data_IF_689385715102
#
_entry.id   IF_689385715102
#
_cell.length_a   1.000
_cell.length_b   1.000
_cell.length_c   1.000
_cell.angle_alpha   90.00
_cell.angle_beta   90.00
_cell.angle_gamma   90.00
#
_symmetry.space_group_name_H-M   'P 1'
#
loop_
_entity.id
_entity.type
_entity.pdbx_description
1 polymer ?
#
# COMPACT_ATOMS: atom_id res chain seq x y z
N UNK A 1 -0.39 -9.10 -12.37
CA UNK A 1 1.12 -9.27 -12.42
C UNK A 1 1.44 -8.07 -12.19
N UNK A 2 1.67 -6.87 -13.29
CA UNK A 2 2.29 -5.55 -13.10
C UNK A 2 1.90 -4.59 -11.80
N UNK A 3 0.67 -4.95 -11.01
CA UNK A 3 0.69 -4.25 -9.57
C UNK A 3 1.59 -5.21 -8.59
N UNK A 4 2.12 -6.73 -8.48
CA UNK A 4 2.39 -7.14 -7.71
C UNK A 4 3.76 -6.74 -8.25
N UNK A 5 4.61 -6.83 -9.59
CA UNK A 5 6.32 -6.60 -9.59
C UNK A 5 6.51 -5.14 -9.37
N UNK A 6 5.67 -3.91 -9.56
CA UNK A 6 5.80 -2.85 -9.03
C UNK A 6 5.73 -2.59 -7.57
N UNK A 7 4.91 -3.20 -7.10
CA UNK A 7 4.82 -3.54 -4.91
C UNK A 7 5.96 -4.04 -4.80
N UNK A 8 6.59 -4.99 -5.38
CA UNK A 8 7.75 -5.97 -5.35
C UNK A 8 9.20 -4.91 -5.09
N UNK A 9 9.29 -3.79 -6.01
CA UNK A 9 10.08 -2.37 -5.94
C UNK A 9 10.09 -1.66 -4.66
N UNK A 10 9.42 -1.77 -3.74
CA UNK A 10 9.51 -1.19 -2.20
C UNK A 10 10.37 -1.21 -1.80
N UNK A 11 10.98 -2.10 -1.52
CA UNK A 11 12.34 -2.28 -0.70
C UNK A 11 13.55 -1.69 -1.68
N UNK A 12 13.62 -1.97 -2.87
CA UNK A 12 14.62 -1.48 -4.00
C UNK A 12 14.66 -0.05 -3.96
N UNK A 13 13.84 0.92 -3.88
CA UNK A 13 13.56 2.32 -3.46
C UNK A 13 13.73 2.89 -1.87
N UNK A 14 12.68 2.00 -1.34
CA UNK A 14 12.29 2.50 0.35
C UNK A 14 13.69 1.97 1.41
N UNK A 15 14.18 1.10 1.14
CA UNK A 15 15.41 0.68 2.07
C UNK A 15 16.89 1.69 2.19
N UNK A 16 17.20 1.81 1.02
CA UNK A 16 18.33 3.02 0.95
C UNK A 16 17.75 4.38 1.76
N UNK A 17 16.48 4.62 1.12
CA UNK A 17 16.63 5.83 2.47
C UNK A 17 16.47 6.00 3.57
N UNK A 18 16.08 4.81 4.39
CA UNK A 18 15.49 4.04 5.86
C UNK A 18 17.28 4.17 6.28
N UNK A 19 17.97 3.45 5.61
CA UNK A 19 19.58 3.40 6.19
C UNK A 19 20.51 4.24 6.07
N UNK A 20 19.94 5.31 5.11
CA UNK A 20 20.10 6.76 4.86
C UNK A 20 19.88 7.37 6.37
N UNK A 21 19.17 6.95 7.17
CA UNK A 21 18.32 7.76 7.96
C UNK A 21 16.87 8.63 8.23
N UNK A 22 16.36 8.77 6.35
CA UNK A 22 15.37 8.78 6.68
C UNK A 22 13.95 8.68 7.36
N UNK A 23 14.06 9.16 8.32
CA UNK A 23 12.35 8.94 8.90
C UNK A 23 11.47 8.36 8.44
N UNK A 24 10.72 7.07 8.34
CA UNK A 24 9.35 6.28 7.84
C UNK A 24 8.29 7.41 7.47
N UNK A 25 8.02 8.23 8.26
CA UNK A 25 6.59 9.10 7.83
C UNK A 25 7.08 9.79 7.19
N UNK A 26 8.41 10.83 7.24
CA UNK A 26 8.74 11.34 5.97
C UNK A 26 9.29 10.79 4.96
N UNK A 27 9.69 9.65 4.41
CA UNK A 27 9.56 8.73 3.46
C UNK A 27 8.02 8.68 2.89
N UNK A 28 7.35 8.15 3.54
CA UNK A 28 5.96 7.96 3.22
C UNK A 28 4.80 9.08 2.59
N UNK A 29 5.47 10.73 3.83
CA UNK A 29 4.49 11.71 3.00
C UNK A 29 5.27 11.84 1.92
N UNK A 30 6.42 12.21 1.44
CA UNK A 30 6.66 12.64 -0.07
C UNK A 30 6.53 11.57 -1.33
N UNK A 31 6.32 10.09 -0.63
CA UNK A 31 6.07 9.19 -1.88
C UNK A 31 4.54 9.32 -1.80
N UNK A 32 4.02 9.82 -1.11
CA UNK A 32 2.03 10.09 -1.19
C UNK A 32 2.27 11.55 -1.95
N UNK A 33 2.58 11.83 -1.14
CA UNK A 33 2.72 13.51 -2.15
C UNK A 33 3.11 13.76 -3.67
N UNK A 34 4.48 13.11 -3.52
CA UNK A 34 4.65 12.94 -5.20
C UNK A 34 3.82 12.09 -5.89
N UNK A 35 3.34 11.47 -5.49
CA UNK A 35 2.39 10.42 -5.89
C UNK A 35 0.60 11.14 -6.74
N UNK A 36 0.78 12.05 -5.44
CA UNK A 36 -0.57 12.53 -5.53
C UNK A 36 -0.42 13.97 -6.53
N UNK A 37 0.79 14.41 -6.60
CA UNK A 37 1.23 15.81 -7.32
C UNK A 37 0.75 15.36 -8.88
N UNK A 38 1.90 14.32 -9.15
CA UNK A 38 1.93 13.50 -10.53
C UNK A 38 0.21 13.15 -10.81
N UNK A 39 -0.68 12.35 -10.25
CA UNK A 39 -1.91 11.78 -10.70
C UNK A 39 -2.59 12.69 -10.97
N UNK A 40 -2.74 13.78 -10.19
CA UNK A 40 -3.30 15.38 -9.70
C UNK A 40 -3.65 16.16 -11.19
N UNK A 41 -2.21 16.10 -11.87
CA UNK A 41 -1.73 17.07 -12.92
C UNK A 41 -2.04 16.14 -14.05
N UNK A 42 -1.96 14.54 -14.13
CA UNK A 42 -2.49 13.74 -15.00
C UNK A 42 -4.08 13.80 -15.35
N UNK A 43 -4.97 14.01 -14.15
CA UNK A 43 -5.66 13.83 -13.96
C UNK A 43 -6.47 15.41 -14.97
N UNK A 44 -5.94 16.44 -14.43
CA UNK A 44 -6.41 18.12 -14.73
C UNK A 44 -5.80 18.03 -16.25
N UNK A 45 -4.69 17.35 -16.64
CA UNK A 45 -4.76 17.80 -18.31
C UNK A 45 -5.50 16.52 -18.66
N UNK A 46 -5.92 15.68 -18.57
CA UNK A 46 -6.92 15.12 -18.99
C UNK A 46 -8.77 15.28 -19.13
N UNK A 47 -9.14 16.83 -18.25
CA UNK A 47 -10.01 17.35 -17.49
C UNK A 47 -10.99 16.26 -16.68
N UNK A 48 -10.41 15.61 -16.15
CA UNK A 48 -10.94 14.27 -15.56
C UNK A 48 -11.86 15.21 -13.68
N UNK A 49 -12.42 14.75 -13.62
CA UNK A 49 -13.73 15.99 -12.46
C UNK A 49 -13.07 15.34 -11.28
N UNK A 50 -12.65 16.20 -10.10
CA UNK A 50 -12.43 15.97 -9.07
C UNK A 50 -13.50 16.14 -8.22
N UNK A 51 -14.89 15.81 -8.84
CA UNK A 51 -16.27 16.56 -8.28
C UNK A 51 -16.57 15.03 -7.38
N UNK A 52 -16.34 15.27 -5.59
CA UNK A 52 -16.91 14.07 -4.94
C UNK A 52 -18.50 14.87 -3.58
N UNK A 53 -19.15 13.87 -3.63
CA UNK A 53 -19.91 13.82 -3.00
C UNK A 53 -19.80 14.06 -0.70
N UNK A 54 -20.09 14.83 -0.11
CA UNK A 54 -19.32 14.51 1.05
C UNK A 54 -19.50 13.12 2.01
N UNK A 55 -20.71 12.55 1.51
CA UNK A 55 -20.64 11.27 2.13
C UNK A 55 -19.36 10.36 1.33
N UNK A 56 -19.29 10.33 -0.03
CA UNK A 56 -18.11 9.80 -0.71
C UNK A 56 -16.78 10.33 0.03
N UNK A 57 -16.53 11.55 -0.36
CA UNK A 57 -14.84 11.65 1.01
C UNK A 57 -15.19 11.45 1.98
N UNK A 58 -16.16 11.11 2.87
CA UNK A 58 -15.90 10.42 4.27
C UNK A 58 -15.43 8.86 3.95
N UNK A 59 -15.79 8.25 2.98
CA UNK A 59 -15.26 6.82 2.27
C UNK A 59 -14.11 6.71 2.27
N UNK A 60 -13.84 8.00 1.13
CA UNK A 60 -12.13 8.10 0.80
C UNK A 60 -11.24 8.10 1.76
N UNK A 61 -11.97 9.13 2.84
CA UNK A 61 -11.15 9.24 3.97
C UNK A 61 -10.56 7.73 4.94
N UNK A 62 -11.43 6.94 4.93
CA UNK A 62 -11.44 5.89 5.83
C UNK A 62 -10.53 4.88 4.43
N UNK A 63 -10.70 5.35 3.16
CA UNK A 63 -9.93 3.99 2.62
C UNK A 63 -8.38 4.86 2.55
N UNK A 64 -8.06 6.27 2.40
CA UNK A 64 -6.79 6.88 2.42
C UNK A 64 -5.93 6.42 3.72
N UNK A 65 -6.98 6.06 4.79
CA UNK A 65 -5.95 5.99 6.57
C UNK A 65 -6.35 4.78 6.47
N UNK A 66 -6.96 3.63 6.05
CA UNK A 66 -6.55 2.03 5.52
C UNK A 66 -5.25 1.97 4.69
N UNK A 67 -5.33 2.68 3.92
CA UNK A 67 -3.97 2.51 2.99
C UNK A 67 -2.59 3.23 3.51
N UNK A 68 -2.74 4.15 4.28
CA UNK A 68 -1.22 4.66 4.77
C UNK A 68 -1.51 3.88 5.85
N UNK A 69 -2.25 3.81 7.11
CA UNK A 69 -1.91 2.57 8.31
C UNK A 69 -1.01 1.65 7.22
N UNK A 70 -1.47 0.59 5.99
CA UNK A 70 -1.18 -0.78 5.64
C UNK A 70 0.37 -0.17 5.01
N UNK A 71 0.83 1.13 4.36
CA UNK A 71 2.60 1.00 4.44
C UNK A 71 2.99 1.96 5.27
N UNK A 72 2.65 2.67 6.57
CA UNK A 72 3.38 2.67 7.76
C UNK A 72 3.81 1.26 8.70
N UNK A 73 2.48 0.46 9.08
CA UNK A 73 3.11 -1.20 9.36
C UNK A 73 4.06 -1.96 8.65
N UNK A 74 3.88 -1.86 7.01
CA UNK A 74 4.79 -2.11 6.38
C UNK A 74 6.52 -1.63 6.51
N UNK A 75 6.80 -0.07 5.92
CA UNK A 75 7.93 0.18 6.26
C UNK A 75 8.22 0.43 7.66
N UNK A 76 7.46 0.40 9.05
CA UNK A 76 8.16 -0.20 10.15
C UNK A 76 8.78 -1.16 10.42
N UNK A 77 7.97 -2.46 9.81
CA UNK A 77 8.50 -3.66 10.15
C UNK A 77 9.70 -3.90 9.21
N UNK A 78 10.04 -3.32 8.37
CA UNK A 78 11.53 -3.20 7.86
C UNK A 78 12.91 -2.83 8.64
N UNK A 79 12.67 -2.54 10.01
CA UNK A 79 13.51 -1.93 10.60
C UNK A 79 13.75 -3.61 11.85
N UNK A 80 12.79 -4.61 11.96
CA UNK A 80 12.37 -5.56 12.81
C UNK A 80 13.22 -6.91 12.09
N UNK A 81 12.76 -6.69 10.64
CA UNK A 81 13.06 -7.83 9.73
C UNK A 81 13.38 -7.43 8.20
N UNK A 82 14.12 -8.28 7.37
CA UNK A 82 14.66 -8.07 6.37
C UNK A 82 13.75 -7.46 5.06
N UNK A 83 13.59 -6.13 4.78
CA UNK A 83 12.44 -5.48 3.55
C UNK A 83 12.07 -6.25 2.38
N UNK A 84 12.70 -7.83 1.90
CA UNK A 84 12.38 -8.47 0.67
C UNK A 84 11.03 -9.15 1.67
N UNK A 85 11.55 -10.02 3.34
CA UNK A 85 10.74 -10.85 3.78
C UNK A 85 9.29 -10.18 4.53
N UNK A 86 9.36 -8.69 4.81
CA UNK A 86 8.15 -8.02 5.26
C UNK A 86 7.24 -7.92 3.96
N UNK A 87 7.81 -7.54 3.35
CA UNK A 87 7.29 -7.76 1.46
C UNK A 87 6.44 -8.40 1.12
N UNK A 88 7.23 -9.75 1.65
CA UNK A 88 6.56 -10.69 1.10
C UNK A 88 5.38 -11.53 1.98
N UNK A 89 5.44 -11.27 2.99
CA UNK A 89 4.27 -11.37 4.13
C UNK A 89 2.98 -10.35 4.05
N UNK A 90 3.08 -9.30 2.81
CA UNK A 90 2.10 -8.44 2.48
C UNK A 90 1.15 -8.97 1.67
N UNK A 91 2.31 -9.53 0.82
CA UNK A 91 1.57 -10.92 -0.53
C UNK A 91 0.58 -11.89 0.46
N UNK A 92 0.44 -11.99 1.74
CA UNK A 92 -0.72 -12.69 2.70
C UNK A 92 -2.04 -12.15 2.90
N UNK A 93 -1.88 -10.52 1.87
CA UNK A 93 -3.31 -9.83 2.16
C UNK A 93 -4.77 -10.88 1.16
N UNK A 94 -4.29 -11.56 0.57
CA UNK A 94 -5.64 -12.46 -0.14
C UNK A 94 -5.97 -13.50 0.72
N UNK A 95 -5.10 -14.36 2.04
CA UNK A 95 -5.60 -14.81 2.77
C UNK A 95 -6.82 -14.02 3.58
N UNK A 96 -6.50 -12.76 4.09
CA UNK A 96 -7.03 -12.14 4.73
C UNK A 96 -8.33 -11.67 4.43
N UNK A 97 -8.44 -11.16 2.71
CA UNK A 97 -9.25 -10.72 2.02
C UNK A 97 -10.42 -12.15 1.84
N UNK A 98 -9.95 -13.52 1.52
CA UNK A 98 -10.69 -14.30 1.53
C UNK A 98 -11.52 -14.95 3.01
N UNK A 99 -10.93 -14.31 4.41
CA UNK A 99 -11.53 -14.76 5.56
C UNK A 99 -12.66 -13.81 5.60
N UNK A 100 -12.23 -12.32 5.29
CA UNK A 100 -13.26 -11.32 5.52
C UNK A 100 -14.63 -11.42 4.58
N UNK A 101 -14.49 -11.78 2.88
CA UNK A 101 -15.14 -12.37 2.11
C UNK A 101 -16.15 -13.46 3.15
N UNK A 102 -15.80 -14.29 3.68
CA UNK A 102 -16.08 -15.77 3.79
C UNK A 102 -17.15 -15.12 4.90
N UNK A 103 -16.50 -14.30 6.24
CA UNK A 103 -16.91 -13.56 7.24
C UNK A 103 -18.57 -12.44 6.60
N UNK A 104 -18.56 -12.17 5.73
CA UNK A 104 -19.37 -11.42 4.70
C UNK A 104 -20.48 -12.45 3.79
N UNK A 105 -20.19 -14.02 4.60
CA UNK A 105 -21.15 -15.47 3.59
C UNK A 105 -21.22 -14.93 2.24
N UNK A 106 -20.02 -14.64 1.52
CA UNK A 106 -19.04 -14.88 -0.31
C UNK A 106 -18.21 -15.98 -0.02
N UNK A 107 -18.71 -16.99 -0.56
CA UNK A 107 -17.56 -17.86 -0.25
C UNK A 107 -16.82 -18.00 -1.32
N UNK A 108 -15.65 -17.76 -1.82
CA UNK A 108 -14.51 -17.83 -2.65
C UNK A 108 -14.72 -19.20 -3.70
N UNK A 109 -14.66 -19.30 -4.60
CA UNK A 109 -14.29 -20.74 -5.16
C UNK A 109 -13.09 -21.24 -4.93
N UNK A 110 -12.99 -22.61 -4.77
CA UNK A 110 -11.84 -23.83 -4.29
C UNK A 110 -10.49 -23.38 -5.09
N UNK A 111 -10.58 -22.75 -6.61
CA UNK A 111 -9.28 -22.29 -6.92
C UNK A 111 -8.79 -21.28 -5.99
N UNK A 112 -9.77 -20.17 -5.46
CA UNK A 112 -9.53 -19.14 -4.64
C UNK A 112 -8.13 -19.54 -3.68
N UNK A 113 -8.97 -20.50 -2.83
CA UNK A 113 -8.17 -21.33 -1.86
C UNK A 113 -6.86 -22.06 -1.70
N UNK A 114 -6.59 -22.68 -3.07
CA UNK A 114 -5.64 -23.36 -3.61
C UNK A 114 -4.82 -22.59 -3.88
N UNK A 115 -4.92 -21.16 -4.73
CA UNK A 115 -3.83 -20.11 -4.79
C UNK A 115 -3.31 -19.54 -3.67
N UNK A 116 -4.43 -19.24 -2.36
CA UNK A 116 -3.97 -18.98 -1.09
C UNK A 116 -2.69 -19.73 -0.36
N UNK A 117 -3.83 -21.24 -0.87
CA UNK A 117 -2.40 -22.35 -0.26
C UNK A 117 -0.93 -21.95 -0.87
N UNK A 118 -0.72 -21.59 -1.90
CA UNK A 118 0.22 -21.76 -2.95
C UNK A 118 1.07 -20.58 -2.43
N UNK A 119 0.52 -19.31 -1.94
CA UNK A 119 0.71 -18.07 -1.73
C UNK A 119 1.56 -18.76 -0.14
N UNK A 120 0.78 -18.80 0.48
CA UNK A 120 0.92 -19.13 1.92
C UNK A 120 2.72 -20.14 1.88
N UNK A 121 2.48 -21.29 1.35
CA UNK A 121 3.87 -21.92 0.88
C UNK A 121 4.81 -21.06 0.18
N UNK A 122 4.64 -20.23 -0.72
CA UNK A 122 5.55 -19.68 -0.79
C UNK A 122 6.60 -18.65 0.07
N UNK A 123 5.15 -17.74 0.66
CA UNK A 123 5.94 -17.22 1.58
C UNK A 123 6.77 -17.60 2.70
N UNK A 124 5.87 -19.18 3.11
CA UNK A 124 6.76 -19.83 4.18
C UNK A 124 8.14 -20.29 3.70
N UNK A 125 8.36 -20.73 2.56
CA UNK A 125 9.61 -21.14 1.84
C UNK A 125 10.72 -19.66 1.38
N UNK A 126 9.90 -18.79 1.71
CA UNK A 126 11.09 -17.62 1.43
C UNK A 126 11.37 -16.87 2.76
N UNK A 127 10.34 -17.00 3.83
CA UNK A 127 11.02 -17.13 5.42
C UNK A 127 11.77 -18.03 6.43
N UNK A 128 12.09 -19.10 5.43
CA UNK A 128 12.96 -19.63 5.87
C UNK A 128 14.65 -19.01 6.30
N UNK A 129 14.59 -19.02 7.38
CA UNK A 129 15.67 -18.09 7.71
C UNK A 129 17.51 -18.70 7.25
N UNK A 130 17.58 -17.20 6.13
CA UNK A 130 19.32 -17.64 5.66
C UNK A 130 20.02 -17.74 7.16
N UNK A 131 21.21 -18.56 7.36
CA UNK A 131 21.96 -18.57 8.51
C UNK A 131 22.33 -17.17 8.84
N UNK A 132 21.89 -17.02 9.88
CA UNK A 132 22.35 -15.54 10.59
C UNK A 132 21.34 -14.38 10.83
N UNK A 133 20.61 -14.63 10.26
CA UNK A 133 19.06 -13.76 9.98
C UNK A 133 18.35 -13.63 11.50
N UNK A 134 18.60 -12.62 12.47
CA UNK A 134 17.58 -12.61 13.35
C UNK A 134 16.20 -11.44 12.97
N UNK A 135 15.28 -12.92 12.96
CA UNK A 135 13.64 -12.68 12.68
C UNK A 135 12.99 -12.05 13.51
N UNK A 136 12.95 -10.80 14.31
CA UNK A 136 11.94 -10.31 14.95
C UNK A 136 10.70 -10.35 15.04
N UNK A 137 9.59 -10.62 16.17
CA UNK A 137 8.41 -11.12 15.52
C UNK A 137 7.48 -9.76 15.81
N UNK A 138 8.08 -8.72 15.95
CA UNK A 138 7.14 -7.75 16.60
C UNK A 138 7.16 -7.77 14.31
N UNK A 139 8.00 -7.08 13.88
CA UNK A 139 8.18 -7.29 12.33
C UNK A 139 7.03 -8.41 11.73
N UNK A 140 7.09 -9.42 11.71
CA UNK A 140 6.17 -10.34 11.61
C UNK A 140 4.70 -9.79 11.42
N UNK A 141 4.74 -9.10 13.32
CA UNK A 141 3.17 -8.83 13.27
C UNK A 141 2.64 -7.60 12.82
N UNK A 142 3.58 -6.78 12.45
CA UNK A 142 3.69 -4.96 11.66
C UNK A 142 3.12 -5.38 10.32
N UNK A 143 4.19 -6.49 9.51
CA UNK A 143 3.62 -6.92 8.30
C UNK A 143 2.44 -7.50 7.97
N UNK A 144 1.83 -8.41 8.65
CA UNK A 144 0.85 -8.67 9.55
C UNK A 144 -0.55 -8.24 9.22
N UNK A 145 0.01 -7.25 10.05
CA UNK A 145 -0.94 -5.50 10.49
C UNK A 145 -1.27 -4.82 8.86
N UNK A 146 -0.48 -4.98 8.11
CA UNK A 146 0.06 -4.24 7.06
C UNK A 146 -0.92 -4.58 6.22
N UNK A 147 -0.46 -6.17 5.72
CA UNK A 147 -1.84 -7.22 4.86
C UNK A 147 -3.11 -6.98 5.28
N UNK A 148 -3.51 -6.73 6.49
CA UNK A 148 -4.91 -7.06 7.13
C UNK A 148 -5.77 -5.97 6.52
N UNK A 149 -4.84 -4.63 6.79
CA UNK A 149 -5.34 -3.02 6.78
C UNK A 149 -5.38 -2.86 4.90
N UNK A 150 -4.82 -3.18 4.09
CA UNK A 150 -5.01 -3.69 3.01
C UNK A 150 -5.89 -4.25 2.22
N UNK A 151 -6.04 -5.51 2.75
CA UNK A 151 -7.28 -6.35 2.40
C UNK A 151 -8.34 -5.85 2.65
N UNK A 152 -8.42 -5.31 4.26
CA UNK A 152 -9.78 -4.44 4.53
C UNK A 152 -10.12 -2.86 3.37
N UNK A 153 -9.47 -2.50 3.10
CA UNK A 153 -9.02 -1.52 1.97
C UNK A 153 -9.60 -2.00 0.21
N UNK A 154 -8.95 -3.37 0.12
CA UNK A 154 -9.97 -4.10 -0.89
C UNK A 154 -10.98 -4.30 -1.02
N UNK A 155 -11.39 -4.85 0.44
CA UNK A 155 -13.15 -5.14 0.13
C UNK A 155 -13.94 -4.06 0.40
N UNK A 156 -13.73 -2.97 1.00
CA UNK A 156 -14.22 -1.81 1.20
C UNK A 156 -14.35 -1.34 -0.47
N UNK A 157 -13.64 -1.31 -1.13
CA UNK A 157 -13.51 -0.42 -2.51
C UNK A 157 -14.44 -1.56 -3.49
N UNK A 158 -14.29 -3.07 -3.47
CA UNK A 158 -15.23 -3.59 -4.38
C UNK A 158 -16.48 -3.73 -3.64
N UNK A 159 -16.93 -3.36 -2.36
CA UNK A 159 -18.17 -3.97 -2.07
C UNK A 159 -19.33 -2.63 -1.83
N UNK A 160 -18.13 -1.29 -2.13
CA UNK A 160 -19.05 -0.03 -1.78
C UNK A 160 -19.92 0.41 -2.92
N UNK A 161 -21.29 0.39 -2.58
CA UNK A 161 -22.09 1.14 -3.49
C UNK A 161 -21.72 2.32 -3.99
N UNK A 162 -21.28 2.94 -2.75
CA UNK A 162 -21.47 4.49 -2.84
C UNK A 162 -19.80 5.30 -4.16
N UNK A 163 -18.92 4.27 -4.11
CA UNK A 163 -17.75 4.46 -4.99
C UNK A 163 -17.82 3.97 -6.15
N UNK A 164 -18.64 3.16 -6.63
CA UNK A 164 -18.58 2.47 -8.05
C UNK A 164 -18.87 3.66 -9.19
N UNK A 165 -19.17 4.35 -9.13
CA UNK A 165 -19.33 5.95 -10.26
C UNK A 165 -18.16 6.47 -10.25
N UNK A 166 -17.10 6.31 -8.92
CA UNK A 166 -15.88 6.77 -8.66
C UNK A 166 -15.09 6.76 -9.54
N UNK A 167 -14.38 7.22 -10.60
CA UNK A 167 -13.17 6.79 -11.30
C UNK A 167 -11.65 5.75 -10.87
N UNK A 168 -11.11 4.82 -11.27
CA UNK A 168 -9.87 4.14 -10.24
C UNK A 168 -8.87 5.48 -9.95
N UNK A 169 -8.59 6.31 -11.30
CA UNK A 169 -7.72 7.68 -11.09
C UNK A 169 -7.96 8.28 -9.53
N UNK A 170 -9.55 8.97 -9.67
CA UNK A 170 -10.35 9.99 -8.53
C UNK A 170 -9.52 9.03 -7.31
N UNK A 171 -9.92 7.98 -7.16
CA UNK A 171 -10.30 6.73 -5.74
C UNK A 171 -8.44 7.01 -6.01
N UNK A 172 -7.48 6.86 -6.42
CA UNK A 172 -6.40 6.50 -5.97
C UNK A 172 -5.57 8.23 -5.73
N UNK A 173 -6.26 8.94 -6.49
CA UNK A 173 -5.61 10.04 -6.19
C UNK A 173 -5.93 10.94 -4.98
N UNK A 174 -7.60 10.66 -4.31
CA UNK A 174 -7.96 11.39 -2.77
C UNK A 174 -7.23 10.35 -2.33
N UNK A 175 -7.15 8.66 -1.93
CA UNK A 175 -6.50 8.00 -1.04
C UNK A 175 -4.79 8.56 -0.69
N UNK A 176 -4.09 8.98 -2.17
CA UNK A 176 -3.17 9.42 -1.72
C UNK A 176 -2.56 10.98 -1.04
N UNK A 177 -3.99 11.92 -1.45
CA UNK A 177 -4.07 13.04 -0.82
C UNK A 177 -4.31 12.85 1.00
N UNK A 178 -5.29 11.89 0.95
CA UNK A 178 -5.77 11.68 2.23
C UNK A 178 -4.64 11.35 3.28
N UNK A 179 -3.65 10.19 2.58
CA UNK A 179 -2.70 9.70 3.01
C UNK A 179 -1.15 10.59 3.26
N UNK A 180 -0.61 11.51 2.32
CA UNK A 180 -0.03 12.93 2.33
C UNK A 180 -0.22 14.08 3.58
N UNK A 181 -1.80 14.07 3.44
CA UNK A 181 -2.18 15.17 4.67
C UNK A 181 -2.11 14.50 6.27
N UNK A 182 -2.57 12.88 6.06
CA UNK A 182 -1.79 11.98 7.44
C UNK A 182 -0.88 12.24 7.93
N UNK A 183 0.02 12.25 6.83
CA UNK A 183 1.78 12.03 7.30
C UNK A 183 2.08 13.32 7.94
N UNK A 184 2.04 14.52 6.76
CA UNK A 184 2.29 16.17 7.11
C UNK A 184 1.49 15.92 8.81
N UNK A 185 0.52 15.73 8.99
CA UNK A 185 -0.53 16.62 10.09
C UNK A 185 0.70 15.48 11.52
N UNK A 186 1.06 15.05 11.03
CA UNK A 186 1.47 13.65 12.25
C UNK A 186 2.73 14.19 12.35
N UNK A 187 4.20 14.82 11.39
CA UNK A 187 4.81 15.12 11.61
C UNK A 187 5.51 16.36 11.81
N UNK A 188 4.51 17.46 11.71
CA UNK A 188 4.02 18.55 11.82
C UNK A 188 3.20 18.84 13.63
N UNK A 189 2.72 17.51 14.46
CA UNK A 189 2.74 17.46 15.66
C UNK A 189 3.78 16.76 16.35
N UNK A 190 4.31 15.94 15.98
CA UNK A 190 5.63 15.08 16.88
C UNK A 190 6.99 16.03 16.51
N UNK A 191 7.03 17.59 15.46
CA UNK A 191 8.18 18.42 15.22
C UNK A 191 9.37 17.53 14.92
N UNK A 192 9.34 16.59 14.28
CA UNK A 192 9.79 16.03 13.15
C UNK A 192 10.38 16.83 12.08
N UNK A 193 11.68 17.26 11.88
CA UNK A 193 11.71 17.84 10.05
C UNK A 193 11.94 16.92 9.48
N UNK A 194 10.59 17.41 7.93
CA UNK A 194 9.95 16.96 7.35
C UNK A 194 11.14 16.39 6.06
N UNK A 195 12.27 17.47 5.82
CA UNK A 195 13.01 16.77 5.10
C UNK A 195 14.51 15.92 5.69
N UNK A 196 14.52 15.49 6.62
CA UNK A 196 15.63 14.99 7.41
C UNK A 196 16.08 13.89 6.91
N UNK A 197 17.03 14.10 6.89
CA UNK A 197 17.96 12.93 6.10
C UNK A 197 18.06 12.83 4.43
N UNK A 198 17.37 13.75 3.55
CA UNK A 198 17.28 13.73 2.30
C UNK A 198 18.19 14.73 1.91
N UNK A 199 19.49 14.66 1.59
CA UNK A 199 20.31 15.57 1.47
C UNK A 199 21.38 15.11 0.36
N UNK A 200 21.01 14.28 -0.76
CA UNK A 200 21.79 13.63 -1.79
C UNK A 200 20.48 13.41 -3.09
N UNK A 201 21.31 13.56 -4.12
CA UNK A 201 20.67 13.44 -5.30
C UNK A 201 20.00 11.59 -5.26
N UNK A 202 20.87 10.86 -5.22
CA UNK A 202 20.56 9.42 -5.31
C UNK A 202 19.33 8.76 -3.91
N UNK A 203 18.56 10.34 -3.00
CA UNK A 203 17.76 10.31 -2.15
C UNK A 203 17.01 10.62 -2.98
N UNK A 204 16.88 11.65 -3.61
CA UNK A 204 15.77 12.49 -4.38
C UNK A 204 15.56 11.09 -5.06
N UNK A 205 15.99 10.56 -6.12
CA UNK A 205 15.56 9.79 -7.02
C UNK A 205 15.08 8.66 -6.83
N UNK A 206 14.80 7.59 -5.85
CA UNK A 206 14.84 7.22 -4.63
C UNK A 206 13.27 7.41 -4.11
N UNK A 207 12.91 8.56 -3.80
CA UNK A 207 11.72 8.85 -3.51
C UNK A 207 10.97 8.76 -5.08
N UNK A 208 10.95 9.56 -5.47
CA UNK A 208 10.81 9.66 -6.97
C UNK A 208 10.41 8.31 -7.67
N UNK A 209 11.42 7.04 -7.69
CA UNK A 209 10.78 5.93 -7.80
C UNK A 209 9.73 5.08 -7.47
N UNK A 210 10.40 5.49 -5.33
CA UNK A 210 9.18 5.05 -5.13
C UNK A 210 8.07 5.54 -5.29
N UNK A 211 7.75 6.51 -5.59
CA UNK A 211 6.50 6.91 -5.93
C UNK A 211 5.96 7.25 -6.90
N UNK A 212 6.38 6.56 -8.25
CA UNK A 212 5.80 5.98 -9.25
C UNK A 212 5.99 4.84 -9.56
N UNK A 213 6.64 4.17 -9.16
CA UNK A 213 6.62 2.56 -9.70
C UNK A 213 5.80 2.10 -8.71
N UNK A 214 6.15 1.39 -6.88
CA UNK A 214 5.59 0.72 -6.44
C UNK A 214 3.84 1.65 -5.60
N UNK A 215 3.72 2.91 -5.77
CA UNK A 215 2.66 3.24 -5.66
C UNK A 215 1.49 3.96 -6.63
N UNK A 216 2.16 4.97 -7.67
CA UNK A 216 1.34 5.42 -8.32
C UNK A 216 0.93 3.98 -9.21
N UNK A 217 2.12 3.50 -10.49
CA UNK A 217 1.52 2.30 -10.79
C UNK A 217 0.62 1.18 -10.06
N UNK A 218 1.00 0.90 -9.26
CA UNK A 218 0.27 -0.42 -8.56
C UNK A 218 -0.85 -0.35 -7.73
N UNK A 219 -1.11 1.20 -7.18
CA UNK A 219 -2.45 1.39 -7.38
C UNK A 219 -3.56 1.30 -8.20
N UNK A 220 -3.14 2.01 -9.02
CA UNK A 220 -3.94 2.29 -10.30
C UNK A 220 -4.27 1.02 -10.74
N UNK A 221 -2.98 -0.01 -11.24
CA UNK A 221 -3.20 -1.03 -11.83
C UNK A 221 -4.18 -2.22 -10.35
N UNK A 222 -4.30 -1.88 -9.62
CA UNK A 222 -5.38 -2.71 -8.37
C UNK A 222 -6.22 -2.11 -8.46
N UNK A 223 -6.65 -0.71 -8.43
CA UNK A 223 -7.95 -0.57 -8.50
C UNK A 223 -8.43 -0.61 -9.47
N UNK A 224 -7.79 -0.40 -10.65
CA UNK A 224 -8.55 -0.71 -12.25
C UNK A 224 -9.01 -2.67 -12.29
N UNK A 225 -7.82 -3.77 -11.49
CA UNK A 225 -8.28 -5.22 -11.31
C UNK A 225 -9.23 -5.50 -10.57
N UNK A 226 -9.15 -4.57 -9.17
CA UNK A 226 -10.40 -5.05 -8.16
C UNK A 226 -11.81 -4.68 -8.57
N UNK A 227 -11.55 -4.04 -9.76
CA UNK A 227 -13.47 -3.39 -10.74
C UNK A 227 -13.56 -4.70 -11.61
N UNK A 228 -13.10 -4.55 -12.23
CA UNK A 228 -12.56 -5.69 -13.74
C UNK A 228 -13.27 -7.16 -12.97
N UNK A 229 -12.20 -7.59 -12.23
CA UNK A 229 -12.66 -8.99 -11.71
C UNK A 229 -12.64 -9.13 -10.32
N UNK A 230 -12.90 -8.41 -9.31
CA UNK A 230 -12.85 -8.22 -8.15
C UNK A 230 -12.13 -8.60 -7.05
N UNK A 231 -12.11 -8.42 -5.73
CA UNK A 231 -10.99 -8.17 -5.03
C UNK A 231 -10.14 -9.23 -4.70
N UNK A 232 -11.11 -10.50 -4.61
CA UNK A 232 -10.19 -11.96 -4.56
C UNK A 232 -9.79 -12.28 -5.54
N UNK A 233 -10.19 -12.15 -6.72
CA UNK A 233 -9.42 -12.53 -7.97
C UNK A 233 -8.34 -11.49 -8.27
N UNK A 234 -8.35 -10.19 -7.86
CA UNK A 234 -7.17 -9.43 -7.63
C UNK A 234 -5.90 -9.28 -6.80
N UNK A 235 -6.35 -10.23 -5.63
CA UNK A 235 -5.36 -10.56 -4.87
C UNK A 235 -4.27 -11.69 -5.20
N UNK A 236 -4.86 -12.85 -5.60
CA UNK A 236 -4.43 -13.66 -6.57
C UNK A 236 -3.39 -13.79 -7.82
#
# INVERSE_FOLDING_TARGET
VVAGVSYGLNPLFGKPLLDGGVPVLSLLFFRYAISSAILGLWMAFRHESFRVNGREMRLLIVLGCLFAASSVFLFESYRFIPSGLATTFVYLYPVFVALIMVGLHVYPKWQVWLSIAATVAGVVLLSWPAAGTEIHWLGIVLAAMSALSYAVYLVIVNRSQRIKHISEHMLTFYGLVVGAVAFLAYLLIDGTPVLQGIDTTPDVLNLIGLAVFPTMIAMLTIALSTRLIGPTKTSV
#
